data_IF_878350485557
#
_entry.id   IF_878350485557
#
_cell.length_a   1.000
_cell.length_b   1.000
_cell.length_c   1.000
_cell.angle_alpha   90.00
_cell.angle_beta   90.00
_cell.angle_gamma   90.00
#
_symmetry.space_group_name_H-M   'P 1'
#
loop_
_entity.id
_entity.type
_entity.pdbx_description
1 polymer ?
#
# COMPACT_ATOMS: atom_id res chain seq x y z
N UNK A 1 19.04 40.14 -34.77
CA UNK A 1 18.85 39.82 -33.09
C UNK A 1 18.67 38.90 -32.83
N UNK A 2 19.26 38.26 -31.67
CA UNK A 2 19.43 37.45 -30.52
C UNK A 2 17.94 37.24 -30.17
N UNK A 3 17.28 36.40 -30.18
CA UNK A 3 15.63 36.02 -29.47
C UNK A 3 15.72 36.46 -28.16
N UNK A 4 14.91 37.25 -27.24
CA UNK A 4 15.16 36.97 -26.13
C UNK A 4 14.52 35.39 -25.12
N UNK A 5 15.09 35.08 -24.51
CA UNK A 5 15.09 33.66 -24.02
C UNK A 5 13.35 33.74 -23.68
N UNK A 6 12.77 32.76 -24.48
CA UNK A 6 11.62 32.55 -23.49
C UNK A 6 11.69 32.08 -21.79
N UNK A 7 10.99 32.61 -21.05
CA UNK A 7 10.86 32.54 -20.00
C UNK A 7 10.76 30.81 -19.40
N UNK A 8 9.82 30.11 -20.24
CA UNK A 8 9.98 28.57 -19.88
C UNK A 8 11.19 27.93 -20.47
N UNK A 9 11.72 28.24 -21.52
CA UNK A 9 13.32 27.65 -21.50
C UNK A 9 14.16 27.69 -20.68
N UNK A 10 14.36 29.08 -20.08
CA UNK A 10 15.26 29.51 -18.91
C UNK A 10 15.51 28.58 -17.87
N UNK A 11 13.49 28.49 -17.44
CA UNK A 11 13.37 27.49 -16.38
C UNK A 11 13.51 26.18 -16.52
N UNK A 12 13.50 25.89 -17.74
CA UNK A 12 13.61 23.87 -17.59
C UNK A 12 15.24 24.35 -18.21
N UNK A 13 16.06 24.81 -18.55
CA UNK A 13 17.25 24.92 -18.34
C UNK A 13 18.08 24.77 -17.38
N UNK A 14 17.48 25.57 -16.14
CA UNK A 14 17.88 25.27 -14.94
C UNK A 14 17.55 24.46 -13.93
N UNK A 15 16.25 23.44 -14.39
CA UNK A 15 16.02 22.51 -14.17
C UNK A 15 17.05 21.26 -14.26
N UNK A 16 17.25 21.54 -15.55
CA UNK A 16 18.08 20.38 -16.35
C UNK A 16 19.37 20.66 -15.48
N UNK A 17 20.45 21.73 -15.38
CA UNK A 17 21.61 21.94 -14.37
C UNK A 17 21.61 21.63 -13.18
N UNK A 18 20.60 21.86 -12.70
CA UNK A 18 20.43 21.48 -11.15
C UNK A 18 20.22 19.75 -11.11
N UNK A 19 19.69 19.07 -12.19
CA UNK A 19 19.46 17.70 -11.96
C UNK A 19 20.77 16.99 -12.15
N UNK A 20 21.56 17.64 -12.70
CA UNK A 20 22.81 17.34 -13.42
C UNK A 20 24.01 17.44 -12.54
N UNK A 21 24.08 18.33 -11.51
CA UNK A 21 25.09 18.64 -10.57
C UNK A 21 25.19 17.41 -9.60
N UNK A 22 26.67 17.41 -9.71
CA UNK A 22 26.34 15.90 -8.80
C UNK A 22 27.28 16.43 -7.47
N UNK A 23 27.03 15.36 -6.19
CA UNK A 23 27.38 15.70 -4.77
C UNK A 23 28.47 14.95 -4.10
N UNK A 24 28.89 14.26 -5.27
CA UNK A 24 30.39 13.69 -4.87
C UNK A 24 31.70 13.99 -5.28
N UNK A 25 31.42 14.45 -6.79
CA UNK A 25 32.68 15.10 -7.58
C UNK A 25 32.08 16.42 -8.13
N UNK A 26 33.11 17.88 -8.39
CA UNK A 26 32.97 18.70 -9.06
C UNK A 26 33.12 18.62 -10.81
N UNK A 27 31.61 19.26 -10.79
CA UNK A 27 31.44 19.49 -12.70
C UNK A 27 31.87 20.60 -13.09
N UNK A 28 32.23 20.78 -14.37
CA UNK A 28 32.49 21.98 -15.29
C UNK A 28 31.24 22.17 -15.81
N UNK A 29 30.83 23.89 -16.12
CA UNK A 29 29.77 23.90 -17.28
C UNK A 29 29.91 23.33 -18.14
N UNK A 30 31.44 23.27 -18.78
CA UNK A 30 31.45 22.33 -20.19
C UNK A 30 30.89 21.03 -20.61
N UNK A 31 31.15 20.46 -19.14
CA UNK A 31 30.51 18.88 -19.31
C UNK A 31 29.38 18.70 -18.94
N UNK A 32 28.73 19.94 -18.04
CA UNK A 32 27.07 20.00 -17.91
C UNK A 32 26.24 20.32 -19.55
N UNK A 33 27.11 21.17 -20.45
CA UNK A 33 26.35 21.68 -21.60
C UNK A 33 26.77 20.72 -22.44
N UNK A 34 27.84 19.63 -22.62
CA UNK A 34 28.01 18.61 -23.28
C UNK A 34 26.65 17.32 -22.87
N UNK A 35 26.44 17.33 -22.02
CA UNK A 35 25.16 16.86 -20.94
C UNK A 35 23.42 17.29 -21.34
N UNK A 36 23.21 18.55 -21.70
CA UNK A 36 22.43 19.22 -22.30
C UNK A 36 21.93 18.38 -23.45
N UNK A 37 20.34 18.15 -23.22
CA UNK A 37 19.28 17.75 -24.74
C UNK A 37 19.43 18.88 -25.56
N UNK A 38 19.44 18.70 -26.77
CA UNK A 38 19.87 19.31 -28.25
C UNK A 38 18.73 20.88 -27.87
N UNK A 39 17.72 20.89 -27.52
CA UNK A 39 16.65 21.51 -27.62
C UNK A 39 16.66 22.30 -26.49
N UNK A 40 17.58 22.01 -25.37
CA UNK A 40 18.16 23.16 -24.56
C UNK A 40 19.80 23.60 -24.48
N UNK A 41 20.09 23.23 -25.60
CA UNK A 41 21.47 23.30 -26.03
C UNK A 41 22.27 24.91 -26.07
N UNK A 42 21.69 25.52 -25.23
CA UNK A 42 22.69 26.60 -24.98
C UNK A 42 23.88 26.79 -25.39
N UNK A 43 24.61 28.28 -25.59
CA UNK A 43 25.90 28.43 -25.76
C UNK A 43 26.62 28.41 -24.34
N UNK A 44 27.82 27.92 -24.11
CA UNK A 44 28.49 27.71 -23.29
C UNK A 44 28.27 28.84 -22.14
N UNK A 45 28.55 30.04 -22.53
CA UNK A 45 28.13 31.65 -21.42
C UNK A 45 26.99 31.64 -21.15
N UNK A 46 26.11 31.00 -21.81
CA UNK A 46 24.77 31.06 -20.86
C UNK A 46 24.51 30.09 -20.19
N UNK A 47 25.30 28.86 -20.13
CA UNK A 47 24.71 27.93 -19.43
C UNK A 47 25.82 28.58 -18.15
N UNK A 48 26.82 28.74 -18.07
CA UNK A 48 27.83 29.03 -17.42
C UNK A 48 27.00 30.09 -16.40
N UNK A 49 26.28 31.35 -16.90
CA UNK A 49 25.80 32.43 -16.18
C UNK A 49 24.67 32.07 -15.27
N UNK A 50 23.58 31.22 -15.96
CA UNK A 50 23.20 29.98 -15.19
C UNK A 50 23.42 28.99 -13.80
N UNK A 51 24.38 28.81 -14.21
CA UNK A 51 25.39 28.53 -13.11
C UNK A 51 25.75 29.20 -11.80
N UNK A 52 25.95 30.03 -12.18
CA UNK A 52 26.50 31.37 -11.49
C UNK A 52 25.33 31.64 -10.54
N UNK A 53 24.08 31.85 -11.67
CA UNK A 53 23.03 32.02 -10.57
C UNK A 53 22.44 31.05 -9.68
N UNK A 54 22.27 30.16 -10.55
CA UNK A 54 22.33 28.91 -9.74
C UNK A 54 23.05 28.33 -7.92
N UNK A 55 24.43 29.06 -8.50
CA UNK A 55 25.02 28.55 -6.99
C UNK A 55 24.55 29.75 -5.83
N UNK A 56 24.21 31.16 -6.37
CA UNK A 56 23.86 32.00 -5.26
C UNK A 56 22.41 31.59 -4.70
N UNK A 57 21.31 30.62 -5.68
CA UNK A 57 20.05 30.96 -4.85
C UNK A 57 20.01 29.50 -4.09
N UNK A 58 21.16 28.19 -4.62
CA UNK A 58 21.06 26.93 -3.79
C UNK A 58 21.92 26.89 -3.43
N UNK A 59 22.08 25.57 -2.35
CA UNK A 59 23.34 25.14 -1.70
C UNK A 59 24.21 24.35 -2.47
N UNK A 60 24.72 24.95 -3.92
CA UNK A 60 26.12 24.85 -4.89
C UNK A 60 27.15 25.45 -4.23
N UNK A 61 28.25 25.04 -3.93
CA UNK A 61 29.59 25.32 -4.09
C UNK A 61 30.03 25.01 -5.65
N UNK A 62 30.41 26.64 -5.87
CA UNK A 62 31.21 27.13 -6.86
C UNK A 62 32.95 27.07 -6.62
N UNK A 63 33.94 26.10 -6.81
CA UNK A 63 34.81 25.96 -6.93
C UNK A 63 35.58 27.09 -7.99
N UNK A 64 36.68 27.89 -7.71
CA UNK A 64 37.37 29.07 -8.70
C UNK A 64 38.26 29.39 -8.20
N UNK A 65 38.64 27.82 -7.53
CA UNK A 65 40.75 28.06 -7.63
C UNK A 65 41.13 27.67 -8.61
N UNK A 66 40.87 26.96 -9.84
CA UNK A 66 41.15 26.39 -10.97
C UNK A 66 40.47 27.04 -12.07
N UNK A 67 41.04 26.93 -13.33
CA UNK A 67 39.43 27.22 -14.56
C UNK A 67 39.93 25.59 -14.98
N UNK A 68 38.81 25.12 -15.98
CA UNK A 68 37.42 25.77 -15.64
C UNK A 68 36.95 25.67 -14.09
N UNK A 69 36.04 26.30 -13.84
CA UNK A 69 35.17 26.30 -12.32
C UNK A 69 34.39 25.11 -12.21
N UNK A 70 34.41 24.60 -10.77
CA UNK A 70 33.80 23.46 -10.64
C UNK A 70 32.79 23.87 -10.23
N UNK A 71 31.44 23.12 -10.13
CA UNK A 71 30.04 23.11 -9.26
C UNK A 71 29.72 21.74 -8.64
N UNK A 72 29.17 21.70 -7.43
CA UNK A 72 28.62 20.60 -6.75
C UNK A 72 27.91 21.17 -5.71
N UNK A 73 26.98 20.40 -5.53
CA UNK A 73 26.32 19.98 -4.26
C UNK A 73 26.62 20.18 -3.24
N UNK A 74 26.54 21.28 -2.16
CA UNK A 74 27.28 21.51 -0.89
C UNK A 74 27.37 19.99 -0.21
N UNK A 75 27.78 19.56 0.36
CA UNK A 75 27.90 17.94 1.00
C UNK A 75 26.50 18.03 2.23
N UNK A 76 26.50 19.20 3.17
CA UNK A 76 25.42 19.39 3.75
C UNK A 76 24.35 20.24 3.20
N UNK A 77 24.12 20.45 2.20
CA UNK A 77 23.11 20.78 1.57
C UNK A 77 22.17 20.39 0.71
N UNK A 78 20.66 20.57 1.05
CA UNK A 78 19.59 20.16 0.69
C UNK A 78 19.60 19.78 -0.64
N UNK A 79 20.27 19.91 -1.77
CA UNK A 79 20.34 19.78 -3.21
C UNK A 79 19.19 20.27 -3.62
N UNK A 80 18.44 19.85 -4.64
CA UNK A 80 17.54 20.16 -5.43
C UNK A 80 16.62 19.90 -4.16
N UNK A 81 16.09 20.23 -3.47
CA UNK A 81 15.21 19.32 -2.01
C UNK A 81 13.97 19.91 -3.28
N UNK A 82 13.00 18.74 -3.29
CA UNK A 82 11.01 19.24 -3.55
C UNK A 82 11.12 19.98 -2.04
N UNK A 83 9.99 20.82 -2.37
CA UNK A 83 9.36 21.37 -0.89
C UNK A 83 9.93 20.53 0.40
N UNK A 84 10.90 20.82 1.36
CA UNK A 84 10.73 19.55 2.29
C UNK A 84 9.64 19.24 3.12
N UNK A 85 9.35 18.09 3.13
CA UNK A 85 8.11 17.63 3.71
C UNK A 85 8.14 18.22 4.89
N UNK A 86 6.70 18.98 5.49
CA UNK A 86 6.89 19.28 6.94
C UNK A 86 6.83 17.76 7.75
N UNK A 87 7.41 17.93 9.25
CA UNK A 87 7.07 16.44 9.98
C UNK A 87 5.80 16.01 10.21
N UNK A 88 4.65 17.07 9.84
CA UNK A 88 3.44 16.39 9.59
C UNK A 88 2.86 15.56 8.01
N UNK A 89 3.52 15.86 7.29
CA UNK A 89 3.43 15.28 6.14
C UNK A 89 4.36 13.94 6.27
N UNK A 90 5.73 14.22 6.46
CA UNK A 90 6.33 13.08 6.82
C UNK A 90 5.87 11.66 7.95
N UNK A 91 5.11 12.49 9.22
CA UNK A 91 4.20 11.41 9.89
C UNK A 91 3.15 11.09 8.96
N UNK A 92 2.48 11.47 7.71
CA UNK A 92 1.53 10.78 7.11
C UNK A 92 1.79 10.06 6.33
N UNK A 93 3.32 10.06 5.75
CA UNK A 93 3.99 9.47 4.55
C UNK A 93 4.56 8.20 5.42
N UNK A 94 4.90 8.28 6.65
CA UNK A 94 5.27 6.88 7.69
C UNK A 94 4.47 6.14 7.75
N UNK A 95 3.21 6.49 8.15
CA UNK A 95 2.05 5.89 8.53
C UNK A 95 1.27 5.03 6.88
N UNK A 96 1.53 6.01 6.11
CA UNK A 96 0.65 5.51 4.60
C UNK A 96 1.66 4.27 4.04
N UNK A 97 3.00 4.30 4.44
CA UNK A 97 3.90 3.69 4.11
C UNK A 97 3.45 1.84 4.34
N UNK A 98 3.72 2.14 5.91
CA UNK A 98 3.51 1.06 7.06
C UNK A 98 1.99 0.42 6.65
N UNK A 99 1.28 1.19 6.80
CA UNK A 99 -0.48 0.54 6.60
C UNK A 99 -0.84 0.67 5.15
N UNK A 100 -0.46 0.77 4.33
CA UNK A 100 -0.68 0.70 2.74
C UNK A 100 -0.09 0.15 1.48
N UNK A 101 1.13 -0.41 2.02
CA UNK A 101 2.42 -0.91 1.56
C UNK A 101 1.32 -1.96 0.64
N UNK A 102 0.22 -2.95 1.11
CA UNK A 102 -0.20 -3.93 0.34
C UNK A 102 -1.26 -3.88 -0.12
N UNK A 103 -2.09 -2.17 -0.05
CA UNK A 103 -3.08 -1.92 -0.90
C UNK A 103 -2.97 -1.45 -1.87
N UNK A 104 -1.81 -0.26 -2.29
CA UNK A 104 -1.63 -0.07 -2.86
C UNK A 104 -0.44 -0.48 -4.35
N UNK A 105 -0.90 -0.59 -5.65
CA UNK A 105 -0.17 -0.87 -6.40
C UNK A 105 1.42 -0.64 -6.33
N UNK A 106 2.41 -1.83 -6.37
CA UNK A 106 3.61 -1.90 -6.41
C UNK A 106 4.32 -0.56 -7.40
N UNK A 107 3.96 -0.39 -8.41
CA UNK A 107 4.46 0.53 -9.17
C UNK A 107 4.31 1.68 -8.34
N UNK A 108 3.11 1.74 -7.68
CA UNK A 108 2.90 3.42 -7.18
C UNK A 108 3.78 3.72 -5.89
N UNK A 109 4.24 2.49 -5.02
CA UNK A 109 4.91 2.64 -3.74
C UNK A 109 5.89 2.64 -4.49
N UNK A 110 6.92 2.09 -5.11
CA UNK A 110 8.31 2.26 -5.84
C UNK A 110 8.02 3.70 -6.34
N UNK A 111 7.05 4.36 -6.85
CA UNK A 111 7.11 6.00 -7.40
C UNK A 111 7.21 6.70 -6.35
N UNK A 112 6.81 6.36 -5.41
CA UNK A 112 6.66 7.02 -4.06
C UNK A 112 8.35 6.56 -3.18
N UNK A 113 8.70 6.28 -3.24
CA UNK A 113 9.68 5.28 -2.40
C UNK A 113 10.69 6.67 -2.38
N UNK A 114 11.38 7.92 -3.05
CA UNK A 114 11.63 8.87 -2.58
C UNK A 114 11.07 9.59 -1.56
N UNK A 115 9.96 9.91 -1.74
CA UNK A 115 9.14 10.32 -0.37
C UNK A 115 9.53 9.54 0.73
N UNK A 116 9.39 8.70 1.28
CA UNK A 116 9.13 7.67 2.15
C UNK A 116 10.78 7.81 2.83
N UNK A 117 11.42 7.71 1.71
CA UNK A 117 13.20 7.81 2.45
C UNK A 117 13.38 9.11 3.08
N UNK A 118 12.77 10.48 2.40
CA UNK A 118 12.91 11.32 2.54
C UNK A 118 11.85 11.56 3.73
N UNK A 119 10.83 11.47 4.27
CA UNK A 119 9.70 11.25 5.12
C UNK A 119 10.79 11.02 6.32
N UNK A 120 11.21 9.77 6.16
CA UNK A 120 11.76 8.92 7.24
C UNK A 120 12.90 9.77 7.76
N UNK A 121 14.12 10.12 7.21
CA UNK A 121 14.89 11.24 7.26
C UNK A 121 14.49 12.46 8.01
N UNK A 122 13.21 12.92 8.15
CA UNK A 122 12.93 14.19 8.35
C UNK A 122 12.56 13.82 9.82
N UNK A 123 12.41 12.59 10.13
CA UNK A 123 11.72 12.28 11.54
C UNK A 123 12.90 11.42 11.85
N UNK A 124 13.83 11.13 11.64
CA UNK A 124 14.86 10.40 12.45
C UNK A 124 15.90 11.86 12.60
N UNK A 125 16.25 13.10 12.19
CA UNK A 125 16.38 14.60 12.19
C UNK A 125 17.39 14.14 13.86
N UNK A 126 18.72 14.63 13.78
CA UNK A 126 19.06 14.79 15.26
C UNK A 126 18.71 15.90 16.51
N UNK A 127 17.45 16.69 15.39
CA UNK A 127 16.88 18.11 16.35
C UNK A 127 15.85 18.37 16.56
N UNK A 128 15.61 18.67 17.78
CA UNK A 128 13.67 18.94 18.07
C UNK A 128 13.30 17.96 19.13
N UNK A 129 12.14 18.52 19.48
CA UNK A 129 10.75 17.90 20.27
C UNK A 129 9.99 17.28 18.83
N UNK A 130 10.99 16.13 18.48
CA UNK A 130 10.00 15.38 17.11
C UNK A 130 8.58 14.58 17.96
N UNK A 131 7.49 15.84 17.79
CA UNK A 131 6.12 14.88 18.54
C UNK A 131 5.77 13.92 17.62
N UNK A 132 6.19 14.21 16.40
CA UNK A 132 5.51 12.94 15.14
C UNK A 132 6.22 11.95 15.01
N UNK A 133 7.20 11.93 15.64
CA UNK A 133 8.09 10.75 15.73
C UNK A 133 7.89 9.60 16.72
N UNK A 134 7.40 10.39 18.15
CA UNK A 134 7.00 10.08 19.05
C UNK A 134 5.67 9.44 18.89
N UNK A 135 4.81 10.37 17.96
CA UNK A 135 3.44 9.71 17.87
C UNK A 135 3.03 8.04 17.12
N UNK A 136 4.24 7.68 16.41
CA UNK A 136 4.38 6.39 15.40
C UNK A 136 4.63 5.48 16.92
N UNK A 137 5.27 6.15 17.80
CA UNK A 137 5.29 4.86 18.72
C UNK A 137 4.26 4.73 19.73
N UNK A 138 3.10 5.98 19.69
CA UNK A 138 1.91 6.60 20.56
C UNK A 138 0.67 5.67 19.96
N UNK A 139 0.96 5.16 18.54
CA UNK A 139 -0.63 4.78 18.16
C UNK A 139 -0.14 3.31 17.43
N UNK A 140 -1.06 2.42 17.78
CA UNK A 140 -1.09 0.82 17.19
C UNK A 140 -2.25 0.59 16.47
N UNK A 141 -2.52 -0.70 15.60
CA UNK A 141 -3.29 -1.24 15.07
C UNK A 141 -3.37 -3.05 15.86
N UNK A 142 -4.01 -2.89 16.78
CA UNK A 142 -4.33 -4.06 17.53
C UNK A 142 -4.76 -5.14 17.16
N UNK A 143 -4.78 -6.59 16.59
CA UNK A 143 -5.29 -7.82 16.29
C UNK A 143 -6.45 -7.78 17.07
N UNK A 144 -7.41 -8.19 16.71
CA UNK A 144 -8.82 -8.68 17.81
C UNK A 144 -8.59 -10.23 18.07
N UNK A 145 -7.94 -11.07 17.17
CA UNK A 145 -7.81 -12.21 17.59
C UNK A 145 -6.02 -12.78 17.93
N UNK A 146 -5.94 -14.23 18.18
CA UNK A 146 -4.26 -14.30 18.55
C UNK A 146 -3.77 -13.87 17.25
N UNK A 147 -2.66 -13.50 17.87
CA UNK A 147 -1.44 -12.53 16.90
C UNK A 147 -0.74 -13.81 16.00
N UNK A 148 -0.78 -13.69 14.50
CA UNK A 148 -0.24 -14.64 14.06
C UNK A 148 1.01 -13.46 13.26
N UNK A 149 2.28 -14.61 12.72
CA UNK A 149 2.97 -14.10 12.09
C UNK A 149 2.74 -13.83 10.44
N UNK A 150 2.34 -13.07 10.01
CA UNK A 150 2.56 -12.73 8.19
C UNK A 150 3.68 -13.59 7.47
N UNK A 151 2.64 -14.54 6.63
CA UNK A 151 3.66 -15.56 5.83
C UNK A 151 4.22 -15.01 4.98
N UNK A 152 5.61 -15.64 4.36
CA UNK A 152 6.43 -15.32 3.41
C UNK A 152 5.51 -15.07 2.01
N UNK A 153 5.74 -13.93 1.07
CA UNK A 153 5.55 -14.13 -0.07
C UNK A 153 6.26 -14.76 -1.55
N UNK A 154 6.14 -15.00 -2.59
CA UNK A 154 7.72 -15.74 -2.88
C UNK A 154 7.84 -13.85 -3.56
N UNK A 155 9.63 -13.94 -4.33
CA UNK A 155 10.17 -12.86 -4.36
C UNK A 155 9.30 -12.21 -5.92
N UNK A 156 9.01 -10.90 -5.76
CA UNK A 156 8.25 -10.49 -7.00
C UNK A 156 6.68 -10.61 -7.62
N UNK A 157 6.07 -11.64 -6.27
CA UNK A 157 5.16 -12.22 -6.81
C UNK A 157 4.01 -10.99 -6.35
N UNK A 158 3.91 -10.45 -4.87
CA UNK A 158 2.95 -8.95 -5.52
C UNK A 158 3.06 -7.90 -5.79
N UNK A 159 4.70 -8.09 -6.43
CA UNK A 159 4.56 -6.82 -7.72
C UNK A 159 3.88 -7.06 -8.92
N UNK A 160 4.00 -8.72 -9.04
CA UNK A 160 3.20 -8.94 -10.78
C UNK A 160 1.40 -8.92 -10.27
N UNK A 161 1.56 -9.54 -9.70
CA UNK A 161 -0.07 -9.36 -9.31
C UNK A 161 -0.84 -8.52 -9.08
N UNK A 162 0.10 -7.10 -8.30
CA UNK A 162 -0.95 -5.71 -7.94
C UNK A 162 -0.68 -5.23 -9.30
N UNK A 163 -0.05 -5.35 -10.33
CA UNK A 163 0.57 -4.45 -11.78
C UNK A 163 -0.88 -4.62 -12.90
N UNK A 164 -1.04 -6.47 -12.96
CA UNK A 164 -1.63 -7.15 -13.46
C UNK A 164 -3.09 -6.50 -12.91
N UNK A 165 -3.41 -6.28 -11.78
CA UNK A 165 -4.78 -6.26 -11.26
C UNK A 165 -5.04 -4.76 -11.70
N UNK A 166 -3.94 -3.73 -11.65
CA UNK A 166 -3.79 -2.59 -12.05
C UNK A 166 -4.45 -2.36 -13.50
N UNK A 167 -3.44 -3.12 -14.30
CA UNK A 167 -4.07 -3.04 -15.83
C UNK A 167 -5.02 -3.57 -16.54
N UNK A 168 -5.77 -4.20 -15.28
CA UNK A 168 -6.54 -6.05 -16.11
C UNK A 168 -6.00 -6.66 -16.86
N UNK A 169 -4.86 -7.05 -16.25
CA UNK A 169 -4.81 -8.08 -17.36
C UNK A 169 -4.32 -9.40 -17.24
N UNK A 170 -4.39 -10.13 -17.83
CA UNK A 170 -4.57 -11.89 -17.25
C UNK A 170 -3.23 -12.19 -16.54
N UNK A 171 -3.45 -13.16 -15.63
CA UNK A 171 -2.42 -14.13 -14.70
C UNK A 171 -1.93 -15.51 -15.36
N UNK A 172 -0.84 -15.60 -15.21
CA UNK A 172 -0.37 -17.21 -15.23
C UNK A 172 0.34 -17.24 -13.98
N UNK A 173 -0.38 -17.99 -13.35
CA UNK A 173 0.57 -18.58 -11.85
C UNK A 173 0.42 -19.91 -11.46
N UNK A 174 1.39 -20.25 -10.95
CA UNK A 174 1.59 -21.30 -10.37
C UNK A 174 1.39 -21.41 -8.88
N UNK A 175 0.71 -22.54 -8.58
CA UNK A 175 -0.10 -22.08 -7.34
C UNK A 175 -0.26 -23.63 -6.19
N UNK A 176 0.07 -23.60 -4.87
CA UNK A 176 0.14 -24.83 -4.31
C UNK A 176 -1.27 -24.35 -3.13
N UNK A 177 -2.41 -25.39 -3.37
CA UNK A 177 -3.77 -25.56 -2.80
C UNK A 177 -3.38 -25.19 -1.02
N UNK A 178 -4.57 -25.44 -0.32
CA UNK A 178 -4.07 -26.00 1.30
C UNK A 178 -3.59 -27.44 1.17
N UNK A 179 -4.24 -28.63 0.16
CA UNK A 179 -3.44 -29.90 0.32
C UNK A 179 -2.30 -29.63 -0.22
N UNK A 180 -1.45 -28.96 -0.21
CA UNK A 180 0.04 -28.86 -1.34
C UNK A 180 -0.06 -29.53 -2.61
N UNK A 181 -1.06 -29.70 -2.86
CA UNK A 181 -0.97 -30.00 -4.81
C UNK A 181 -0.96 -28.36 -5.11
N UNK A 182 -0.12 -29.17 -6.34
CA UNK A 182 0.44 -27.73 -7.42
C UNK A 182 0.24 -27.80 -8.42
N UNK A 183 -0.41 -26.53 -9.07
CA UNK A 183 -1.12 -26.71 -10.19
C UNK A 183 -1.01 -25.16 -11.27
N UNK A 184 -0.60 -25.10 -12.26
CA UNK A 184 -0.43 -23.97 -13.51
C UNK A 184 -1.66 -23.66 -13.44
N UNK A 185 -2.43 -22.11 -13.61
CA UNK A 185 -3.59 -21.80 -13.60
C UNK A 185 -3.24 -20.20 -14.48
N UNK A 186 -4.41 -20.31 -15.09
CA UNK A 186 -4.78 -18.51 -15.69
C UNK A 186 -6.06 -18.28 -15.02
N UNK A 187 -5.83 -16.75 -14.73
CA UNK A 187 -6.57 -15.85 -13.86
C UNK A 187 -6.81 -14.47 -14.26
N UNK A 188 -8.03 -13.84 -13.83
CA UNK A 188 -8.59 -13.13 -14.14
C UNK A 188 -8.27 -12.44 -12.75
N UNK A 189 -7.39 -11.56 -12.30
CA UNK A 189 -7.31 -10.48 -10.88
C UNK A 189 -8.44 -9.47 -10.93
N UNK A 190 -9.56 -9.97 -9.82
CA UNK A 190 -10.60 -9.15 -9.98
C UNK A 190 -10.37 -7.99 -8.20
N UNK A 191 -9.53 -8.33 -7.76
CA UNK A 191 -9.34 -7.75 -6.81
C UNK A 191 -8.24 -8.18 -5.57
N UNK A 192 -7.53 -7.44 -4.46
CA UNK A 192 -6.47 -7.84 -3.42
C UNK A 192 -7.43 -7.88 -1.77
N UNK A 193 -7.24 -8.44 -0.88
CA UNK A 193 -8.14 -8.04 0.41
C UNK A 193 -6.62 -8.41 1.35
N UNK A 194 -6.86 -7.58 2.23
CA UNK A 194 -5.87 -8.35 3.67
C UNK A 194 -6.72 -8.74 4.35
N UNK A 195 -6.82 -9.77 5.35
CA UNK A 195 -7.05 -10.36 6.24
C UNK A 195 -6.42 -10.96 6.82
N UNK A 196 -5.95 -9.49 8.47
CA UNK A 196 -4.92 -9.86 9.38
C UNK A 196 -3.37 -10.11 8.56
N UNK A 197 -2.78 -10.61 9.06
CA UNK A 197 -1.31 -10.76 8.27
C UNK A 197 -1.46 -11.80 6.86
N UNK A 198 -2.61 -11.79 6.51
CA UNK A 198 -2.70 -12.86 5.31
C UNK A 198 -3.45 -11.67 4.16
N UNK A 199 -2.81 -12.03 2.71
CA UNK A 199 -3.48 -11.21 1.58
C UNK A 199 -3.94 -12.29 0.41
N UNK A 200 -4.93 -11.90 -0.18
CA UNK A 200 -6.09 -12.76 -1.05
C UNK A 200 -5.92 -11.68 -1.97
N UNK A 201 -5.85 -12.85 -3.29
CA UNK A 201 -5.97 -12.04 -4.51
C UNK A 201 -7.46 -12.90 -5.05
N UNK A 202 -8.37 -11.96 -5.05
CA UNK A 202 -9.93 -12.75 -5.75
C UNK A 202 -9.60 -12.96 -7.01
N UNK A 203 -9.78 -13.38 -7.38
CA UNK A 203 -9.61 -13.84 -9.24
C UNK A 203 -10.82 -14.93 -9.88
N UNK A 204 -10.92 -14.97 -10.86
CA UNK A 204 -11.71 -15.71 -11.72
C UNK A 204 -10.98 -16.71 -12.87
N UNK A 205 -11.09 -18.01 -12.80
CA UNK A 205 -9.96 -18.83 -13.38
C UNK A 205 -10.39 -18.56 -14.71
N UNK A 206 -9.29 -18.56 -15.70
CA UNK A 206 -9.81 -19.06 -17.17
C UNK A 206 -10.75 -20.39 -17.31
N UNK A 207 -12.33 -19.72 -17.98
CA UNK A 207 -13.16 -20.74 -17.88
C UNK A 207 -14.07 -20.74 -17.13
N UNK A 208 -14.00 -19.83 -15.91
CA UNK A 208 -15.20 -20.38 -14.86
C UNK A 208 -15.43 -18.72 -14.33
N UNK A 209 -16.79 -18.71 -14.51
CA UNK A 209 -17.73 -17.59 -13.60
C UNK A 209 -17.68 -17.43 -12.66
N UNK A 210 -17.00 -18.73 -11.38
CA UNK A 210 -17.27 -17.78 -10.10
C UNK A 210 -16.05 -17.60 -9.59
N UNK A 211 -15.91 -16.58 -8.90
CA UNK A 211 -14.63 -16.17 -8.25
C UNK A 211 -14.48 -16.93 -6.62
N UNK A 212 -12.81 -17.15 -6.69
CA UNK A 212 -12.32 -17.28 -5.82
C UNK A 212 -11.17 -16.72 -5.33
N UNK A 213 -11.05 -16.56 -3.46
CA UNK A 213 -9.27 -16.32 -3.16
C UNK A 213 -8.47 -17.17 -2.75
N UNK A 214 -7.45 -16.80 -3.64
CA UNK A 214 -6.04 -17.53 -3.79
C UNK A 214 -5.09 -16.48 -2.77
N UNK A 215 -4.81 -17.16 -1.61
CA UNK A 215 -4.17 -16.95 -0.50
C UNK A 215 -2.37 -16.50 -1.37
N UNK A 216 -1.99 -15.24 -1.36
CA UNK A 216 -1.03 -14.93 -1.90
C UNK A 216 0.49 -15.34 -1.50
N UNK A 217 0.71 -16.14 -0.57
CA UNK A 217 2.03 -16.55 -0.19
C UNK A 217 1.82 -18.09 -0.43
N UNK A 218 0.70 -18.53 -1.20
CA UNK A 218 0.81 -20.04 -1.46
C UNK A 218 0.92 -19.90 -3.17
N UNK A 219 0.95 -18.60 -3.73
CA UNK A 219 1.97 -18.33 -5.35
C UNK A 219 3.05 -18.15 -5.14
N UNK A 220 3.77 -19.41 -6.37
CA UNK A 220 4.82 -19.85 -6.09
C UNK A 220 5.69 -19.15 -7.26
N UNK A 221 5.05 -18.80 -8.24
CA UNK A 221 5.81 -17.93 -9.37
C UNK A 221 4.17 -17.34 -9.97
N UNK A 222 4.06 -15.61 -10.36
CA UNK A 222 3.75 -15.23 -11.32
C UNK A 222 3.55 -14.48 -12.44
N UNK A 223 3.11 -14.70 -13.55
CA UNK A 223 4.05 -13.93 -15.07
C UNK A 223 2.21 -13.39 -15.56
N UNK A 224 2.62 -11.92 -15.68
CA UNK A 224 1.50 -11.20 -16.27
C UNK A 224 1.41 -11.52 -17.49
N UNK A 225 0.32 -11.77 -18.31
CA UNK A 225 -0.04 -11.86 -19.90
C UNK A 225 -0.08 -10.28 -20.12
N UNK A 226 -0.06 -10.47 -21.63
CA UNK A 226 0.22 -9.27 -22.62
C UNK A 226 -1.49 -8.79 -22.78
N UNK A 227 -2.54 -10.28 -22.65
CA UNK A 227 -3.59 -10.04 -23.25
C UNK A 227 -4.69 -9.09 -21.61
N UNK A 228 -5.34 -8.80 -21.98
CA UNK A 228 -6.27 -7.67 -21.22
C UNK A 228 -7.37 -8.17 -20.90
N UNK A 229 -8.54 -8.22 -19.78
CA UNK A 229 -9.28 -8.49 -19.85
C UNK A 229 -10.64 -7.34 -19.68
N UNK A 230 -11.87 -7.28 -20.13
CA UNK A 230 -13.18 -6.54 -19.59
C UNK A 230 -13.56 -7.12 -18.02
N UNK A 231 -13.43 -6.02 -17.28
CA UNK A 231 -13.54 -6.63 -15.36
C UNK A 231 -15.33 -6.59 -15.69
N UNK A 232 -15.72 -7.67 -14.97
CA UNK A 232 -17.15 -7.93 -14.95
C UNK A 232 -17.42 -7.28 -14.19
N UNK A 233 -18.73 -6.37 -14.80
CA UNK A 233 -19.83 -5.52 -14.33
C UNK A 233 -20.16 -6.00 -13.41
N UNK A 234 -20.37 -7.27 -12.69
CA UNK A 234 -21.56 -7.83 -11.47
C UNK A 234 -20.80 -7.69 -10.50
N UNK A 235 -19.13 -8.07 -10.83
CA UNK A 235 -18.08 -8.23 -9.87
C UNK A 235 -17.94 -7.14 -8.97
N UNK A 236 -18.09 -6.97 -7.36
CA UNK A 236 -17.38 -5.81 -6.72
C UNK A 236 -17.43 -6.65 -5.35
N UNK A 237 -16.30 -6.12 -4.86
CA UNK A 237 -15.36 -6.53 -3.70
C UNK A 237 -15.95 -6.44 -2.40
N UNK A 238 -16.63 -5.53 -2.29
CA UNK A 238 -17.31 -5.01 -1.01
C UNK A 238 -18.63 -6.08 -0.71
N UNK A 239 -19.59 -6.25 -1.80
CA UNK A 239 -20.58 -7.37 -2.26
C UNK A 239 -19.70 -8.70 -1.58
N UNK A 240 -18.52 -9.29 -2.21
CA UNK A 240 -17.75 -10.23 -2.23
C UNK A 240 -17.61 -10.34 -0.73
N UNK A 241 -16.92 -9.23 0.07
CA UNK A 241 -16.81 -9.25 1.57
C UNK A 241 -17.92 -9.69 2.63
N UNK A 242 -19.18 -8.38 1.79
CA UNK A 242 -20.55 -8.63 2.75
C UNK A 242 -21.13 -10.12 2.71
N UNK A 243 -20.86 -11.23 1.78
CA UNK A 243 -20.86 -12.34 1.67
C UNK A 243 -20.42 -12.83 1.86
N UNK A 244 -19.57 -12.80 3.14
CA UNK A 244 -18.72 -13.40 4.07
C UNK A 244 -17.48 -14.54 3.06
N UNK A 245 -17.05 -14.22 1.88
CA UNK A 245 -16.52 -15.11 1.27
C UNK A 245 -15.10 -15.19 1.74
N UNK A 246 -14.71 -14.28 2.52
CA UNK A 246 -13.05 -14.50 3.08
C UNK A 246 -13.37 -15.39 4.27
N UNK A 247 -14.13 -15.65 4.82
CA UNK A 247 -14.87 -16.57 6.53
C UNK A 247 -15.43 -18.03 5.88
N UNK A 248 -14.98 -17.70 4.05
CA UNK A 248 -15.94 -19.33 3.78
C UNK A 248 -17.29 -19.36 3.56
N UNK A 249 -18.05 -18.36 3.58
CA UNK A 249 -19.51 -17.91 3.18
C UNK A 249 -19.75 -17.97 2.01
N UNK A 250 -21.12 -18.02 1.46
CA UNK A 250 -21.63 -18.05 0.43
C UNK A 250 -23.07 -17.00 0.20
N UNK A 251 -22.79 -15.95 1.25
CA UNK A 251 -23.93 -15.07 0.77
C UNK A 251 -24.95 -15.40 1.75
N UNK A 252 -25.50 -16.30 2.20
CA UNK A 252 -26.67 -16.94 2.92
C UNK A 252 -26.50 -16.21 4.30
N UNK A 253 -27.92 -15.45 4.46
CA UNK A 253 -27.94 -14.83 5.46
C UNK A 253 -28.98 -15.89 6.42
N UNK A 254 -28.56 -15.81 7.83
CA UNK A 254 -29.23 -16.91 8.61
C UNK A 254 -29.82 -15.84 9.93
N UNK A 255 -30.76 -15.73 9.95
CA UNK A 255 -31.12 -15.21 11.62
C UNK A 255 -30.85 -15.85 13.01
N UNK A 256 -29.78 -15.53 13.42
CA UNK A 256 -28.98 -15.92 14.54
C UNK A 256 -29.43 -15.58 15.75
N UNK A 257 -29.79 -16.31 16.68
CA UNK A 257 -30.19 -16.31 18.18
C UNK A 257 -29.54 -16.85 19.16
N UNK A 258 -28.72 -16.45 19.80
CA UNK A 258 -27.93 -17.07 20.83
C UNK A 258 -27.55 -16.71 21.98
N UNK A 259 -27.67 -17.18 23.35
CA UNK A 259 -27.39 -16.70 25.02
C UNK A 259 -25.73 -16.90 25.16
N UNK A 260 -25.68 -15.34 26.05
CA UNK A 260 -24.13 -15.32 26.13
C UNK A 260 -24.14 -14.88 27.06
N UNK A 261 -23.11 -15.57 28.22
CA UNK A 261 -22.75 -14.64 29.24
C UNK A 261 -22.49 -13.43 29.34
N UNK A 262 -22.43 -12.28 30.05
CA UNK A 262 -22.69 -11.09 30.15
C UNK A 262 -21.33 -10.53 29.85
N UNK A 263 -20.19 -11.20 30.88
CA UNK A 263 -18.51 -11.00 30.65
C UNK A 263 -18.58 -10.84 29.68
N UNK A 264 -18.42 -11.67 28.97
CA UNK A 264 -18.28 -12.85 27.38
C UNK A 264 -19.05 -11.89 26.26
N UNK A 265 -20.16 -11.04 26.44
CA UNK A 265 -20.92 -11.14 25.41
C UNK A 265 -21.27 -9.36 25.95
N UNK A 266 -20.40 -8.68 26.86
CA UNK A 266 -20.72 -7.15 26.45
C UNK A 266 -19.98 -6.63 25.80
N UNK A 267 -18.97 -6.22 25.16
CA UNK A 267 -18.59 -5.61 24.20
C UNK A 267 -19.44 -5.94 22.79
N UNK A 268 -20.71 -6.71 22.83
CA UNK A 268 -21.77 -6.71 21.75
C UNK A 268 -22.67 -6.00 21.81
N UNK A 269 -22.82 -5.06 22.88
CA UNK A 269 -23.63 -3.94 23.11
C UNK A 269 -23.25 -2.81 22.13
N UNK A 270 -21.64 -2.57 22.05
CA UNK A 270 -21.23 -1.60 21.90
C UNK A 270 -20.75 -1.56 20.27
N UNK A 271 -20.85 -2.72 19.72
CA UNK A 271 -20.17 -3.31 18.66
C UNK A 271 -21.24 -4.40 17.92
N UNK A 272 -22.34 -3.96 17.25
CA UNK A 272 -23.12 -5.44 16.97
C UNK A 272 -22.96 -5.59 15.88
N UNK A 273 -23.41 -7.39 16.24
CA UNK A 273 -23.09 -8.01 14.41
C UNK A 273 -23.91 -7.52 13.28
N UNK A 274 -24.84 -6.84 13.30
CA UNK A 274 -25.39 -6.47 12.50
C UNK A 274 -26.32 -5.25 12.87
N UNK A 275 -27.12 -4.37 11.66
CA UNK A 275 -27.79 -3.43 12.64
C UNK A 275 -28.71 -3.54 12.51
N UNK A 276 -29.56 -5.02 12.86
CA UNK A 276 -30.75 -5.59 12.76
C UNK A 276 -30.70 -6.20 14.21
N UNK A 277 -29.65 -6.23 15.03
CA UNK A 277 -28.93 -7.05 16.08
C UNK A 277 -30.49 -6.69 17.55
N UNK A 278 -30.88 -7.71 18.08
CA UNK A 278 -31.82 -7.01 19.73
C UNK A 278 -30.94 -7.70 20.44
N UNK A 279 -30.89 -7.06 21.62
CA UNK A 279 -30.75 -7.65 22.70
C UNK A 279 -31.55 -7.71 24.21
N UNK A 280 -31.77 -8.50 24.76
CA UNK A 280 -32.40 -9.35 25.97
C UNK A 280 -31.67 -9.46 27.01
N UNK A 281 -31.57 -8.86 28.22
CA UNK A 281 -31.10 -8.90 29.56
C UNK A 281 -31.55 -10.06 30.36
N UNK A 282 -31.18 -11.76 30.34
CA UNK A 282 -31.53 -12.86 30.81
C UNK A 282 -31.39 -12.41 32.15
N UNK A 283 -30.89 -11.78 32.71
CA UNK A 283 -29.81 -11.75 34.37
C UNK A 283 -28.82 -12.02 34.37
N UNK A 284 -27.70 -13.46 34.23
CA UNK A 284 -27.10 -13.67 34.11
C UNK A 284 -26.14 -13.82 32.45
N UNK A 285 -27.34 -14.00 31.84
CA UNK A 285 -27.14 -14.14 30.45
C UNK A 285 -27.70 -12.93 29.69
N UNK A 286 -27.18 -12.57 28.20
CA UNK A 286 -27.93 -11.67 27.19
C UNK A 286 -28.40 -12.70 26.19
N UNK A 287 -29.78 -12.15 25.58
CA UNK A 287 -30.16 -12.68 24.81
C UNK A 287 -29.38 -12.06 23.25
N UNK A 288 -28.88 -12.54 22.39
CA UNK A 288 -28.76 -11.81 21.12
C UNK A 288 -29.25 -11.93 19.88
N UNK A 289 -29.80 -11.60 19.12
CA UNK A 289 -31.08 -11.63 17.85
C UNK A 289 -30.25 -10.82 16.93
N UNK A 290 -29.77 -11.45 15.59
CA UNK A 290 -29.38 -10.38 14.55
C UNK A 290 -29.33 -11.70 13.49
N UNK A 291 -29.47 -10.71 12.22
CA UNK A 291 -29.12 -11.09 10.75
C UNK A 291 -27.41 -11.50 10.21
N UNK A 292 -27.04 -12.75 10.10
CA UNK A 292 -25.57 -12.67 9.95
C UNK A 292 -25.40 -13.73 8.72
N UNK A 293 -24.23 -13.89 8.05
CA UNK A 293 -23.73 -14.83 7.14
C UNK A 293 -23.79 -15.81 7.76
N UNK A 294 -24.22 -16.49 6.98
CA UNK A 294 -23.52 -18.39 7.51
C UNK A 294 -22.10 -18.62 6.51
N UNK A 295 -21.38 -18.62 8.02
CA UNK A 295 -20.11 -18.63 7.09
C UNK A 295 -18.66 -19.47 8.88
N UNK A 296 -18.19 -20.34 7.96
CA UNK A 296 -16.92 -21.02 8.68
C UNK A 296 -16.60 -19.80 9.86
N UNK A 297 -16.25 -18.94 9.71
CA UNK A 297 -15.70 -17.76 10.61
C UNK A 297 -16.96 -17.52 11.92
N UNK A 298 -18.16 -17.23 11.25
CA UNK A 298 -18.93 -17.56 12.21
C UNK A 298 -19.01 -18.61 13.57
N UNK A 299 -18.59 -19.46 13.01
CA UNK A 299 -18.96 -20.69 13.46
C UNK A 299 -17.70 -21.02 14.69
N UNK A 300 -16.71 -20.31 14.06
CA UNK A 300 -14.87 -20.42 14.60
C UNK A 300 -15.06 -19.39 16.14
N UNK A 301 -15.88 -18.28 15.22
CA UNK A 301 -16.60 -17.42 16.45
C UNK A 301 -17.22 -17.62 17.28
N UNK A 302 -17.89 -18.17 17.11
CA UNK A 302 -19.05 -18.74 18.18
C UNK A 302 -18.44 -19.66 19.23
N UNK A 303 -17.65 -20.39 18.61
CA UNK A 303 -17.02 -22.05 19.59
C UNK A 303 -16.14 -21.16 20.38
N UNK A 304 -14.70 -20.10 19.95
CA UNK A 304 -14.33 -19.76 20.35
C UNK A 304 -14.67 -18.91 22.17
N UNK A 305 -15.93 -18.78 22.64
CA UNK A 305 -16.11 -18.46 23.32
C UNK A 305 -16.61 -19.80 24.42
N UNK A 306 -16.33 -20.97 23.88
CA UNK A 306 -16.48 -22.33 24.72
C UNK A 306 -17.87 -22.43 25.62
N UNK A 307 -18.18 -22.79 26.60
CA UNK A 307 -19.11 -22.96 27.40
C UNK A 307 -19.91 -21.48 28.22
N UNK A 308 -19.45 -20.18 27.72
CA UNK A 308 -20.05 -18.60 27.78
C UNK A 308 -20.93 -18.68 26.54
N UNK A 309 -20.88 -19.55 25.45
CA UNK A 309 -22.31 -19.16 24.63
C UNK A 309 -22.94 -20.37 24.38
N UNK A 310 -24.30 -19.92 24.13
CA UNK A 310 -25.37 -21.56 23.72
C UNK A 310 -25.84 -20.77 22.48
N UNK A 311 -26.14 -21.56 21.33
CA UNK A 311 -26.65 -21.17 20.02
C UNK A 311 -27.91 -21.99 20.05
N UNK A 312 -28.93 -20.88 19.93
CA UNK A 312 -30.76 -21.26 20.04
C UNK A 312 -31.15 -21.20 18.50
N UNK A 313 -30.77 -20.65 17.95
CA UNK A 313 -31.09 -20.23 16.21
C UNK A 313 -30.23 -20.26 15.24
N UNK A 314 -30.30 -20.81 14.07
CA UNK A 314 -30.28 -22.14 13.86
C UNK A 314 -30.36 -22.76 14.74
N UNK A 315 -31.23 -24.33 14.86
CA UNK A 315 -30.02 -25.25 15.77
C UNK A 315 -29.21 -26.39 14.85
N UNK A 316 -28.55 -26.40 15.38
CA UNK A 316 -27.62 -27.82 14.95
C UNK A 316 -26.16 -26.24 14.05
N UNK A 317 -26.25 -25.08 14.26
CA UNK A 317 -25.07 -24.15 13.36
C UNK A 317 -23.88 -25.02 13.90
N UNK A 318 -23.62 -25.16 15.23
CA UNK A 318 -22.69 -25.57 15.42
C UNK A 318 -22.37 -27.38 15.72
N UNK A 319 -23.11 -28.29 15.28
CA UNK A 319 -22.76 -29.57 14.77
C UNK A 319 -22.39 -29.97 13.55
N UNK A 320 -21.18 -30.22 13.52
CA UNK A 320 -20.84 -30.82 11.95
C UNK A 320 -21.28 -32.20 11.47
#
# INVERSE_FOLDING_TARGET
MPKRPDTRETVLLALELLKRIPRSRKVSARELHEQLPDDLGRDLRTVQRQLDMLAQAFDIERDDSSKPYGYRWKERGAGLSLPTLSEQESLLLALAEEHLRHLLPASLMKSMAGFFAQAHRQLEGPEGQHREREWLGKVRVVSQTQPLMAPKLAPGVFDIVSQALYLNRWLALDYRNADGRRSSIQVMPLGLAQQGPRLYLVCRYEGFDNERSLAMHRILKAEMRAAEFHRPADFKLDRYDDDGRFGFGEGKRIQLVFHIEIEAGRHLLETPLSADQEVKDLGDTLEIAATVVDSAQLKWWLRGFGSAVSVIAPQGLLVD
#
